data_IF_129578022212
#
_entry.id   IF_129578022212
#
_cell.length_a   1.000
_cell.length_b   1.000
_cell.length_c   1.000
_cell.angle_alpha   90.00
_cell.angle_beta   90.00
_cell.angle_gamma   90.00
#
_symmetry.space_group_name_H-M   'P 1'
#
loop_
_entity.id
_entity.type
_entity.pdbx_description
1 polymer ?
#
# COMPACT_ATOMS: atom_id res chain seq x y z
N UNK A 1 -46.02 41.69 14.43
CA UNK A 1 -45.26 41.06 15.30
C UNK A 1 -44.68 40.14 14.94
N UNK A 2 -43.18 40.19 14.26
CA UNK A 2 -42.14 39.09 14.10
C UNK A 2 -41.59 38.22 14.71
N UNK A 3 -42.27 36.56 14.19
CA UNK A 3 -40.94 35.89 14.98
C UNK A 3 -40.32 35.01 14.29
N UNK A 4 -39.25 35.18 13.65
CA UNK A 4 -38.11 34.38 13.18
C UNK A 4 -37.88 32.92 14.40
N UNK A 5 -37.86 31.78 13.23
CA UNK A 5 -37.18 30.53 13.86
C UNK A 5 -37.11 29.40 12.62
N UNK A 6 -36.22 28.59 11.96
CA UNK A 6 -35.29 28.66 11.96
C UNK A 6 -34.38 27.32 11.46
N UNK A 7 -33.47 27.79 10.03
CA UNK A 7 -32.74 27.23 9.21
C UNK A 7 -32.97 25.58 9.03
N UNK A 8 -33.43 24.96 8.31
CA UNK A 8 -33.28 23.62 8.12
C UNK A 8 -31.86 23.56 6.49
N UNK A 9 -30.73 24.03 7.04
CA UNK A 9 -29.09 24.16 6.44
C UNK A 9 -29.17 22.44 6.74
N UNK A 10 -29.55 21.35 5.82
CA UNK A 10 -28.82 20.20 5.53
C UNK A 10 -27.64 20.42 5.71
N UNK A 11 -26.35 20.54 6.73
CA UNK A 11 -25.25 20.37 6.76
C UNK A 11 -24.81 18.45 6.53
N UNK A 12 -24.58 18.83 5.38
CA UNK A 12 -24.04 17.45 4.72
C UNK A 12 -22.93 17.80 4.81
N UNK A 13 -22.56 17.81 5.96
CA UNK A 13 -20.50 17.27 6.41
C UNK A 13 -20.41 16.86 5.14
N UNK A 14 -19.46 17.77 3.95
CA UNK A 14 -18.69 17.25 3.20
C UNK A 14 -17.70 16.93 3.47
N UNK A 15 -17.83 15.54 4.32
CA UNK A 15 -16.07 14.95 4.68
C UNK A 15 -15.30 14.99 3.16
N UNK A 16 -14.40 15.66 3.15
CA UNK A 16 -13.76 15.79 1.84
C UNK A 16 -13.29 14.01 2.07
N UNK A 17 -13.66 13.19 1.61
CA UNK A 17 -13.15 11.62 1.01
C UNK A 17 -12.45 11.85 0.04
N UNK A 18 -10.61 12.19 0.57
CA UNK A 18 -10.14 12.64 -0.60
C UNK A 18 -10.20 10.81 -1.52
N UNK A 19 -10.33 11.66 -2.61
CA UNK A 19 -10.25 10.87 -4.23
C UNK A 19 -9.55 9.73 -3.93
N UNK A 20 -9.59 8.49 -4.14
CA UNK A 20 -8.51 7.46 -4.25
C UNK A 20 -7.49 7.66 -5.44
N UNK A 21 -8.97 8.78 -6.13
CA UNK A 21 -7.23 8.88 -7.45
C UNK A 21 -6.01 9.60 -7.29
N UNK A 22 -6.95 10.77 -6.29
CA UNK A 22 -5.83 11.84 -5.83
C UNK A 22 -5.04 11.10 -5.15
N UNK A 23 -5.10 10.30 -4.50
CA UNK A 23 -3.86 9.64 -3.02
C UNK A 23 -3.65 8.85 -3.82
N UNK A 24 -3.63 8.13 -4.73
CA UNK A 24 -2.98 6.97 -6.16
C UNK A 24 -1.69 8.32 -6.57
N UNK A 25 -2.16 9.57 -7.47
CA UNK A 25 -1.08 10.57 -7.67
C UNK A 25 0.04 10.95 -6.57
N UNK A 26 -0.70 11.15 -5.56
CA UNK A 26 0.38 12.16 -4.65
C UNK A 26 1.34 10.84 -4.38
N UNK A 27 0.67 9.25 -4.47
CA UNK A 27 2.19 8.44 -4.20
C UNK A 27 2.98 7.84 -4.72
N UNK A 28 2.30 8.26 -6.16
CA UNK A 28 3.38 7.65 -7.51
C UNK A 28 4.15 9.13 -7.33
N UNK A 29 3.70 10.41 -7.62
CA UNK A 29 4.24 11.65 -7.21
C UNK A 29 5.63 11.62 -6.40
N UNK A 30 5.40 11.21 -5.20
CA UNK A 30 5.58 11.15 -3.90
C UNK A 30 7.31 9.91 -4.41
N UNK A 31 6.96 8.63 -4.71
CA UNK A 31 7.79 7.18 -5.23
C UNK A 31 8.45 8.33 -6.36
N UNK A 32 7.99 8.45 -7.40
CA UNK A 32 9.53 9.16 -8.61
C UNK A 32 10.32 10.27 -8.11
N UNK A 33 9.89 11.20 -6.94
CA UNK A 33 10.89 12.42 -6.26
C UNK A 33 11.64 11.33 -5.40
N UNK A 34 11.38 10.71 -4.81
CA UNK A 34 12.22 9.04 -3.62
C UNK A 34 13.18 8.63 -4.85
N UNK A 35 12.89 8.43 -5.81
CA UNK A 35 14.02 8.00 -6.85
C UNK A 35 14.87 8.84 -7.36
N UNK A 36 14.54 9.65 -8.44
CA UNK A 36 14.99 10.75 -8.34
C UNK A 36 15.80 11.38 -7.82
N UNK A 37 15.60 11.51 -6.10
CA UNK A 37 17.05 12.20 -5.39
C UNK A 37 17.52 11.08 -4.57
N UNK A 38 17.31 9.57 -5.42
CA UNK A 38 18.36 8.89 -4.89
C UNK A 38 19.35 9.01 -6.11
N UNK A 39 19.05 9.25 -7.39
CA UNK A 39 19.87 9.26 -8.09
C UNK A 39 20.60 11.11 -8.60
N UNK A 40 19.70 11.70 -8.31
CA UNK A 40 20.18 13.27 -8.32
C UNK A 40 21.15 13.92 -7.21
N UNK A 41 20.74 13.37 -6.24
CA UNK A 41 21.60 14.10 -5.22
C UNK A 41 22.41 13.38 -4.09
N UNK A 42 23.53 13.95 -4.11
CA UNK A 42 24.87 13.49 -2.99
C UNK A 42 24.01 13.13 -1.74
N UNK A 43 24.01 12.15 -0.96
CA UNK A 43 23.92 11.68 0.27
C UNK A 43 24.47 12.37 1.21
N UNK A 44 25.45 13.36 1.46
CA UNK A 44 25.27 14.21 2.74
C UNK A 44 24.80 15.20 2.51
N UNK A 45 23.81 15.76 2.00
CA UNK A 45 22.56 16.79 1.40
C UNK A 45 21.55 16.82 2.50
N UNK A 46 21.70 17.55 3.53
CA UNK A 46 20.50 17.76 4.25
C UNK A 46 18.85 17.69 3.20
N UNK A 47 18.90 17.77 1.80
CA UNK A 47 17.85 18.14 0.81
C UNK A 47 17.53 16.48 0.58
N UNK A 48 18.85 15.79 0.63
CA UNK A 48 18.86 14.20 0.36
C UNK A 48 17.56 13.63 1.66
N UNK A 49 18.21 13.75 2.73
CA UNK A 49 17.09 13.35 3.71
C UNK A 49 15.96 14.09 3.87
N UNK A 50 15.71 14.76 3.15
CA UNK A 50 13.88 15.12 3.68
C UNK A 50 13.51 14.95 2.42
N UNK A 51 14.19 14.65 1.51
CA UNK A 51 13.32 14.22 0.04
C UNK A 51 12.83 12.80 0.25
N UNK A 52 13.85 12.20 0.93
CA UNK A 52 13.81 10.76 1.12
C UNK A 52 12.98 10.21 1.90
N UNK A 53 12.78 10.89 2.87
CA UNK A 53 11.98 11.21 4.20
C UNK A 53 10.33 10.99 3.84
N UNK A 54 10.19 11.78 2.59
CA UNK A 54 9.21 12.46 1.71
C UNK A 54 8.18 11.19 1.23
N UNK A 55 9.67 10.67 0.07
CA UNK A 55 9.21 9.27 -0.51
C UNK A 55 8.67 8.28 0.32
N UNK A 56 9.68 8.16 0.90
CA UNK A 56 9.16 6.90 2.15
C UNK A 56 7.37 6.62 2.15
N UNK A 57 6.71 7.99 2.39
CA UNK A 57 5.77 7.80 2.27
C UNK A 57 4.78 7.24 1.37
N UNK A 58 4.99 6.95 0.07
CA UNK A 58 4.64 6.43 -0.80
C UNK A 58 4.46 5.09 -0.92
N UNK A 59 5.11 4.18 0.27
CA UNK A 59 4.84 2.75 0.93
C UNK A 59 3.50 2.88 1.23
N UNK A 60 3.45 3.25 2.67
CA UNK A 60 2.32 2.94 2.88
C UNK A 60 1.14 3.60 2.69
N UNK A 61 1.36 4.27 1.67
CA UNK A 61 -0.06 4.92 1.02
C UNK A 61 -0.69 4.04 -0.05
N UNK A 62 0.55 3.24 -0.61
CA UNK A 62 -0.17 2.48 -1.54
C UNK A 62 -0.63 1.03 -0.84
N UNK A 63 0.28 0.67 -0.13
CA UNK A 63 -0.36 -0.46 1.05
C UNK A 63 -1.95 -0.79 2.10
N UNK A 64 -1.75 0.67 1.56
CA UNK A 64 -3.50 1.74 1.91
C UNK A 64 -4.66 1.29 0.76
N UNK A 65 -4.36 1.82 -0.24
CA UNK A 65 -4.58 1.54 -1.59
C UNK A 65 -4.69 0.28 -1.90
N UNK A 66 -3.82 -0.57 -1.39
CA UNK A 66 -4.25 -2.26 -1.95
C UNK A 66 -4.95 -2.79 -1.06
N UNK A 67 -5.42 -2.53 0.15
CA UNK A 67 -5.78 -3.12 1.32
C UNK A 67 -7.57 -2.29 1.03
N UNK A 68 -7.91 -1.17 0.66
CA UNK A 68 -8.74 0.09 0.12
C UNK A 68 -9.77 -0.73 -1.07
N UNK A 69 -8.89 -0.82 -2.27
CA UNK A 69 -9.05 -1.69 -3.66
C UNK A 69 -9.76 -2.68 -3.41
N UNK A 70 -8.73 -3.70 -2.52
CA UNK A 70 -9.67 -5.09 -2.23
C UNK A 70 -11.22 -5.04 -1.86
N UNK A 71 -11.52 -4.17 -0.96
CA UNK A 71 -13.02 -4.41 -0.36
C UNK A 71 -13.73 -3.79 -1.44
N UNK A 72 -13.05 -2.84 -2.34
CA UNK A 72 -14.20 -1.42 -3.13
C UNK A 72 -14.44 -2.36 -4.85
N UNK A 73 -13.29 -3.36 -4.39
CA UNK A 73 -13.03 -3.44 -6.65
C UNK A 73 -14.43 -4.91 -6.01
N UNK A 74 -15.26 -4.77 -7.27
CA UNK A 74 -16.27 -6.41 -7.49
C UNK A 74 -15.57 -7.51 -8.17
N UNK A 75 -14.11 -7.20 -8.61
CA UNK A 75 -13.49 -8.60 -9.69
C UNK A 75 -11.97 -8.31 -9.11
N UNK A 76 -12.29 -9.37 -7.69
CA UNK A 76 -10.68 -9.35 -7.13
C UNK A 76 -9.95 -10.02 -7.82
N UNK A 77 -9.99 -11.18 -8.34
CA UNK A 77 -9.57 -12.35 -9.48
C UNK A 77 -8.72 -11.37 -10.33
N UNK A 78 -9.20 -10.63 -11.27
CA UNK A 78 -8.92 -9.07 -12.02
C UNK A 78 -8.00 -8.68 -11.72
N UNK A 79 -8.10 -8.06 -10.26
CA UNK A 79 -7.03 -7.18 -9.57
C UNK A 79 -5.96 -7.82 -9.29
N UNK A 80 -6.34 -9.11 -9.01
CA UNK A 80 -4.94 -10.02 -8.55
C UNK A 80 -3.79 -10.10 -9.40
N UNK A 81 -4.55 -10.55 -10.73
CA UNK A 81 -3.97 -10.80 -11.94
C UNK A 81 -3.29 -10.10 -12.46
N UNK A 82 -3.70 -8.58 -12.27
CA UNK A 82 -3.22 -6.93 -12.74
C UNK A 82 -2.06 -7.05 -11.98
N UNK A 83 -1.58 -7.21 -10.52
CA UNK A 83 -0.70 -6.74 -9.85
C UNK A 83 -0.24 -7.79 -9.92
N UNK A 84 -0.36 -8.67 -10.62
CA UNK A 84 0.74 -10.08 -10.54
C UNK A 84 1.48 -9.90 -11.88
N UNK A 85 0.73 -9.71 -12.96
CA UNK A 85 1.56 -9.34 -14.43
C UNK A 85 2.46 -7.91 -14.07
N UNK A 86 2.07 -7.05 -13.06
CA UNK A 86 3.49 -5.73 -13.08
C UNK A 86 4.12 -6.94 -12.37
N UNK A 87 3.71 -6.96 -10.92
CA UNK A 87 5.11 -7.96 -10.57
C UNK A 87 6.35 -8.60 -11.21
N UNK A 88 5.89 -9.57 -12.38
CA UNK A 88 6.16 -9.93 -13.65
C UNK A 88 7.38 -9.32 -14.56
N UNK A 89 6.60 -8.46 -14.60
CA UNK A 89 7.04 -7.09 -15.74
C UNK A 89 7.97 -6.36 -15.04
N UNK A 90 8.05 -5.59 -14.11
CA UNK A 90 8.83 -5.22 -13.03
C UNK A 90 10.10 -6.38 -12.27
N UNK A 91 9.73 -7.18 -12.07
CA UNK A 91 10.48 -8.06 -11.66
C UNK A 91 11.93 -8.05 -13.01
N UNK A 92 12.08 -8.23 -14.06
CA UNK A 92 13.32 -8.31 -14.77
C UNK A 92 14.25 -7.11 -15.17
N UNK A 93 13.41 -5.65 -15.19
CA UNK A 93 14.08 -4.51 -15.10
C UNK A 93 14.94 -4.20 -13.67
N UNK A 94 14.13 -4.68 -12.68
CA UNK A 94 14.80 -4.85 -11.19
C UNK A 94 15.95 -5.35 -11.20
N UNK A 95 16.04 -7.14 -11.59
CA UNK A 95 17.39 -7.76 -11.61
C UNK A 95 18.62 -7.24 -12.72
N UNK A 96 17.91 -6.53 -13.91
CA UNK A 96 18.74 -5.71 -14.61
C UNK A 96 19.76 -5.11 -13.89
N UNK A 97 19.12 -3.62 -13.37
CA UNK A 97 18.92 -2.32 -12.83
C UNK A 97 20.42 -3.02 -11.49
N UNK A 98 19.94 -3.74 -10.76
CA UNK A 98 20.66 -3.79 -9.72
C UNK A 98 22.09 -5.49 -9.80
N UNK A 99 22.08 -5.98 -11.33
CA UNK A 99 22.94 -7.26 -11.31
C UNK A 99 22.86 -8.00 -10.19
N UNK A 100 22.00 -8.37 -10.10
CA UNK A 100 21.61 -9.32 -8.90
C UNK A 100 20.78 -10.86 -9.57
N UNK A 101 21.63 -11.95 -8.69
CA UNK A 101 20.78 -13.03 -9.20
C UNK A 101 19.04 -13.09 -8.80
N UNK A 102 18.77 -14.23 -9.41
CA UNK A 102 16.87 -13.53 -9.66
C UNK A 102 16.33 -13.79 -8.40
N UNK A 103 16.56 -13.86 -7.18
CA UNK A 103 15.93 -14.05 -6.21
C UNK A 103 16.92 -12.92 -4.55
N UNK A 104 17.63 -12.16 -5.31
CA UNK A 104 17.99 -11.49 -3.94
C UNK A 104 17.54 -10.07 -4.00
N UNK A 105 16.83 -9.49 -4.91
CA UNK A 105 15.78 -8.55 -4.25
C UNK A 105 14.74 -8.23 -5.00
N UNK A 106 13.51 -8.06 -5.35
CA UNK A 106 12.61 -7.72 -5.88
C UNK A 106 11.32 -6.94 -5.71
N UNK A 107 10.41 -5.74 -6.72
CA UNK A 107 10.35 -4.41 -6.64
C UNK A 107 8.80 -4.13 -5.88
N UNK A 108 8.78 -2.82 -5.48
CA UNK A 108 7.82 -2.91 -4.32
C UNK A 108 6.27 -3.67 -4.93
N UNK A 109 6.14 -3.86 -5.83
CA UNK A 109 4.95 -4.62 -6.53
C UNK A 109 4.54 -5.98 -6.41
N UNK A 110 5.96 -6.84 -5.66
CA UNK A 110 5.90 -7.76 -5.42
C UNK A 110 5.35 -7.56 -3.93
N UNK A 111 5.59 -6.97 -3.34
CA UNK A 111 5.01 -6.89 -1.73
C UNK A 111 3.81 -6.70 -1.34
N UNK A 112 3.30 -5.72 -2.63
CA UNK A 112 1.64 -5.65 -3.01
C UNK A 112 1.51 -6.16 -3.25
N UNK A 113 1.63 -7.69 -4.02
CA UNK A 113 0.88 -8.56 -4.80
C UNK A 113 0.88 -9.52 -3.17
N UNK A 114 1.93 -9.71 -2.88
CA UNK A 114 1.99 -10.60 -1.51
C UNK A 114 0.94 -10.58 -0.82
N UNK A 115 1.33 -9.53 0.04
CA UNK A 115 -0.10 -8.54 0.71
C UNK A 115 -1.08 -8.48 0.56
N UNK A 116 -1.44 -8.30 -0.97
CA UNK A 116 -2.77 -8.52 -1.32
C UNK A 116 -3.83 -9.78 -0.89
N UNK A 117 -2.75 -11.11 -1.75
CA UNK A 117 -2.73 -12.56 -1.36
C UNK A 117 -2.95 -12.92 0.14
N UNK A 118 -2.20 -12.16 1.27
CA UNK A 118 -2.26 -12.46 2.60
C UNK A 118 -3.77 -11.79 3.05
N UNK A 119 -4.11 -10.61 2.80
CA UNK A 119 -5.00 -10.03 3.17
C UNK A 119 -6.37 -10.87 1.95
N UNK A 120 -6.48 -11.31 1.28
CA UNK A 120 -7.03 -12.35 0.27
C UNK A 120 -7.60 -13.70 1.36
N UNK A 121 -6.59 -14.09 1.84
CA UNK A 121 -6.56 -15.45 2.56
C UNK A 121 -7.26 -15.31 3.81
N UNK A 122 -6.61 -14.26 4.97
CA UNK A 122 -7.52 -13.67 5.65
C UNK A 122 -8.98 -13.49 6.25
N UNK A 123 -9.36 -13.00 4.94
CA UNK A 123 -10.36 -12.53 4.69
C UNK A 123 -11.66 -13.73 4.14
N UNK A 124 -10.79 -15.43 3.73
CA UNK A 124 -11.44 -16.62 3.94
C UNK A 124 -12.62 -16.99 4.81
N UNK A 125 -13.13 -17.27 4.71
CA UNK A 125 -14.56 -17.82 5.41
C UNK A 125 -13.90 -19.47 5.93
N UNK A 126 -13.97 -19.92 4.51
CA UNK A 126 -13.54 -21.58 4.70
C UNK A 126 -12.56 -21.71 5.37
N UNK A 127 -11.19 -21.27 5.41
CA UNK A 127 -9.87 -22.03 6.07
C UNK A 127 -9.76 -21.69 7.66
N UNK A 128 -9.34 -22.94 8.46
CA UNK A 128 -9.30 -22.65 9.26
C UNK A 128 -7.97 -21.55 10.16
N UNK A 129 -7.89 -21.18 10.98
CA UNK A 129 -6.93 -19.92 11.76
C UNK A 129 -5.84 -20.45 11.51
N UNK A 130 -4.95 -21.80 11.71
CA UNK A 130 -3.62 -21.96 11.24
C UNK A 130 -3.08 -22.20 10.44
N UNK A 131 -3.99 -22.50 9.14
CA UNK A 131 -3.61 -22.68 7.69
C UNK A 131 -3.45 -21.11 7.09
N UNK A 132 -4.49 -19.89 7.92
CA UNK A 132 -4.56 -18.76 7.15
C UNK A 132 -3.27 -17.86 7.84
N UNK A 133 -2.75 -18.32 9.16
CA UNK A 133 -1.46 -17.95 9.55
C UNK A 133 0.00 -18.70 9.21
N UNK A 134 -0.18 -19.82 8.68
CA UNK A 134 1.03 -20.31 7.54
C UNK A 134 1.20 -19.82 6.28
N UNK A 135 0.01 -19.65 5.75
CA UNK A 135 0.06 -18.88 4.19
C UNK A 135 0.60 -17.60 4.42
N UNK A 136 0.25 -16.71 5.61
CA UNK A 136 0.40 -15.57 5.40
C UNK A 136 1.93 -15.28 6.23
N UNK A 137 2.20 -16.33 6.65
CA UNK A 137 3.87 -16.40 6.85
C UNK A 137 4.59 -16.81 5.80
N UNK A 138 4.54 -17.65 4.83
CA UNK A 138 4.96 -17.53 3.33
C UNK A 138 4.52 -16.95 2.84
N UNK A 139 3.64 -15.76 2.72
CA UNK A 139 3.73 -14.48 2.14
C UNK A 139 4.37 -13.65 2.64
N UNK A 140 5.08 -13.02 3.63
CA UNK A 140 5.39 -12.99 4.37
C UNK A 140 7.32 -13.36 4.12
N UNK A 141 7.89 -15.14 4.08
CA UNK A 141 8.88 -15.07 3.57
C UNK A 141 9.30 -14.96 1.92
N UNK A 142 8.36 -14.93 1.17
CA UNK A 142 8.38 -14.27 -0.12
C UNK A 142 8.58 -12.73 -0.69
N UNK A 143 8.22 -12.18 0.64
CA UNK A 143 7.95 -10.78 0.40
C UNK A 143 9.26 -10.38 0.98
N UNK A 144 10.42 -11.37 1.59
CA UNK A 144 11.72 -11.06 2.44
C UNK A 144 12.71 -10.30 1.42
N UNK A 145 12.76 -10.99 0.35
CA UNK A 145 13.06 -10.19 -1.06
C UNK A 145 12.58 -9.01 -1.73
N UNK A 146 11.09 -8.32 -1.04
CA UNK A 146 11.08 -7.34 -1.82
C UNK A 146 10.91 -5.85 -1.05
N UNK A 147 11.16 -5.09 -1.71
CA UNK A 147 11.57 -3.37 -1.46
C UNK A 147 10.27 -3.20 -0.35
N UNK A 148 10.95 -3.30 1.22
CA UNK A 148 10.32 -2.90 2.30
C UNK A 148 9.88 -4.33 2.78
N UNK A 149 10.85 -5.46 2.57
CA UNK A 149 10.38 -6.98 2.53
C UNK A 149 9.25 -7.12 3.40
N UNK A 150 8.91 -8.08 4.57
CA UNK A 150 7.35 -8.40 4.88
C UNK A 150 6.89 -7.45 5.18
N UNK A 151 7.44 -6.05 5.65
CA UNK A 151 6.33 -4.74 6.35
C UNK A 151 5.40 -4.76 5.33
N UNK A 152 5.64 -4.66 4.22
CA UNK A 152 4.45 -3.98 3.39
C UNK A 152 3.21 -4.92 2.94
N UNK A 153 3.35 -6.46 3.72
CA UNK A 153 2.38 -7.44 3.93
C UNK A 153 1.56 -7.41 5.15
N UNK A 154 2.49 -7.31 5.98
CA UNK A 154 1.66 -6.64 7.36
C UNK A 154 1.05 -5.55 7.10
N UNK A 155 1.43 -4.26 6.54
CA UNK A 155 0.64 -3.18 6.55
C UNK A 155 -0.30 -3.23 5.77
N UNK A 156 -0.40 -4.20 4.65
CA UNK A 156 -1.80 -4.39 3.86
C UNK A 156 -2.79 -5.00 4.54
N UNK A 157 -2.08 -6.03 5.38
CA UNK A 157 -3.05 -6.86 6.52
C UNK A 157 -3.72 -5.98 7.15
N UNK A 158 -2.90 -5.18 7.73
CA UNK A 158 -3.28 -4.42 9.43
C UNK A 158 -4.84 -3.24 8.80
N UNK A 159 -4.13 -2.97 7.68
CA UNK A 159 -5.18 -1.72 7.24
C UNK A 159 -6.30 -2.27 6.49
N UNK A 160 -6.15 -3.40 6.39
CA UNK A 160 -7.21 -4.51 5.79
C UNK A 160 -8.53 -4.89 6.89
N UNK A 161 -7.86 -5.38 7.80
CA UNK A 161 -8.02 -5.39 9.43
C UNK A 161 -8.97 -5.21 9.83
N UNK A 162 -8.12 -3.31 10.03
CA UNK A 162 -8.68 -2.77 10.86
C UNK A 162 -9.21 -1.07 10.04
N UNK A 163 -9.77 -1.81 9.22
CA UNK A 163 -10.79 -0.81 8.12
C UNK A 163 -11.57 -0.06 8.87
N UNK A 164 -12.42 -0.72 9.74
CA UNK A 164 -13.68 0.02 10.18
C UNK A 164 -13.30 1.38 11.36
N UNK A 165 -12.16 1.06 11.81
CA UNK A 165 -11.27 2.04 12.71
C UNK A 165 -9.60 2.62 12.23
N UNK A 166 -10.07 4.02 11.65
CA UNK A 166 -8.95 4.31 11.02
C UNK A 166 -7.87 4.76 12.20
N UNK A 167 -7.91 5.37 13.54
CA UNK A 167 -7.37 5.18 14.64
C UNK A 167 -6.05 4.10 14.98
N UNK A 168 -6.91 2.92 14.58
CA UNK A 168 -6.03 1.37 14.69
C UNK A 168 -5.01 1.34 13.28
N UNK A 169 -5.75 1.85 12.28
CA UNK A 169 -5.08 1.72 10.89
C UNK A 169 -3.49 2.99 11.33
N UNK A 170 -3.85 3.66 11.79
CA UNK A 170 -2.77 4.86 12.08
C UNK A 170 -1.66 4.78 13.07
N UNK A 171 -2.31 3.65 13.85
CA UNK A 171 -1.39 2.95 15.04
C UNK A 171 -0.38 2.12 14.75
N UNK A 172 -0.79 1.05 13.72
CA UNK A 172 -0.06 0.08 13.02
C UNK A 172 0.74 0.51 12.33
N UNK A 173 1.14 2.11 11.56
CA UNK A 173 2.27 2.48 10.68
C UNK A 173 3.12 3.01 11.71
N UNK A 174 3.17 3.03 13.00
CA UNK A 174 4.59 3.48 13.82
C UNK A 174 4.95 2.05 14.36
#
# INVERSE_FOLDING_TARGET
MIILKKGTHLEQTITPSLNSNALKIIAVTAMIVDHATFWLLSSDSALYVILRIFGRFAAPIMCYLIAEGYFHTSNKKKYCKRLFIFALISHYPYILYFDLTSFQATSVIWGLFTGFLALAISQSKTMPLGLKVIFILVCCLLSWTADWNYISVLWILSFGIFRKNFRLQILFLF
#
